data_IF_750556113582
#
_entry.id   IF_750556113582
#
_cell.length_a   1.000
_cell.length_b   1.000
_cell.length_c   1.000
_cell.angle_alpha   90.00
_cell.angle_beta   90.00
_cell.angle_gamma   90.00
#
_symmetry.space_group_name_H-M   'P 1'
#
loop_
_entity.id
_entity.type
_entity.pdbx_description
1 polymer ?
#
# COMPACT_ATOMS: atom_id res chain seq x y z
N UNK A 1 6.99 84.84 -11.92
CA UNK A 1 6.46 83.60 -12.38
C UNK A 1 7.44 83.20 -12.73
N UNK A 2 7.48 82.16 -11.65
CA UNK A 2 6.66 80.28 -11.25
C UNK A 2 7.24 79.19 -12.07
N UNK A 3 8.01 78.54 -11.16
CA UNK A 3 8.98 77.16 -11.52
C UNK A 3 8.23 76.48 -12.60
N UNK A 4 8.35 75.51 -12.56
CA UNK A 4 8.70 74.23 -12.20
C UNK A 4 9.91 73.32 -12.31
N UNK A 5 10.75 73.10 -10.88
CA UNK A 5 11.36 71.84 -10.01
C UNK A 5 11.33 70.86 -10.64
N UNK A 6 12.80 69.88 -10.91
CA UNK A 6 13.35 68.85 -11.26
C UNK A 6 12.49 68.38 -10.57
N UNK A 7 11.39 67.48 -10.62
CA UNK A 7 10.77 66.27 -10.42
C UNK A 7 10.93 64.87 -10.96
N UNK A 8 11.79 65.00 -12.28
CA UNK A 8 11.89 63.63 -12.96
C UNK A 8 12.66 62.35 -12.35
N UNK A 9 12.98 62.55 -11.26
CA UNK A 9 14.33 61.74 -10.46
C UNK A 9 13.59 60.48 -9.50
N UNK A 10 13.03 61.52 -8.50
CA UNK A 10 12.22 60.71 -7.67
C UNK A 10 11.19 59.81 -8.43
N UNK A 11 10.61 60.40 -9.20
CA UNK A 11 9.46 59.67 -9.60
C UNK A 11 9.50 58.40 -10.22
N UNK A 12 11.09 57.83 -11.01
CA UNK A 12 11.55 56.27 -11.43
C UNK A 12 11.88 55.55 -10.06
N UNK A 13 12.38 55.75 -9.10
CA UNK A 13 13.28 55.23 -7.89
C UNK A 13 11.33 54.78 -6.95
N UNK A 14 10.72 55.69 -6.97
CA UNK A 14 9.35 54.95 -6.69
C UNK A 14 8.47 53.80 -7.51
N UNK A 15 9.05 53.54 -8.38
CA UNK A 15 8.57 52.69 -9.50
C UNK A 15 9.10 51.38 -9.12
N UNK A 16 10.33 51.38 -8.73
CA UNK A 16 11.18 49.66 -8.14
C UNK A 16 10.82 49.44 -7.37
N UNK A 17 10.63 49.75 -5.99
CA UNK A 17 9.75 50.03 -4.80
C UNK A 17 8.53 48.84 -4.78
N UNK A 18 7.70 48.74 -6.22
CA UNK A 18 6.55 48.14 -5.90
C UNK A 18 6.43 46.67 -7.06
N UNK A 19 7.73 45.89 -6.97
CA UNK A 19 8.55 45.15 -7.92
C UNK A 19 8.79 43.94 -6.51
N UNK A 20 7.91 44.05 -5.53
CA UNK A 20 8.10 43.13 -4.65
C UNK A 20 6.92 42.13 -5.06
N UNK A 21 7.24 41.14 -6.35
CA UNK A 21 6.32 41.04 -6.29
C UNK A 21 5.80 39.49 -5.55
N UNK A 22 4.76 39.49 -5.05
CA UNK A 22 4.21 38.47 -3.86
C UNK A 22 4.24 36.91 -4.86
N UNK A 23 5.29 36.31 -4.07
CA UNK A 23 4.71 35.19 -4.85
C UNK A 23 3.52 34.36 -3.85
N UNK A 24 2.59 34.47 -4.99
CA UNK A 24 1.24 33.64 -4.84
C UNK A 24 1.94 32.16 -4.98
N UNK A 25 2.35 31.17 -3.70
CA UNK A 25 2.46 30.56 -3.35
C UNK A 25 0.94 29.88 -3.74
N UNK A 26 0.70 28.99 -4.47
CA UNK A 26 -0.26 28.70 -4.46
C UNK A 26 -0.83 27.20 -4.07
N UNK A 27 -1.25 27.47 -2.83
CA UNK A 27 -1.28 26.25 -1.28
C UNK A 27 -2.63 25.13 -2.04
N UNK A 28 -2.13 24.90 -2.94
CA UNK A 28 -3.18 23.04 -3.58
C UNK A 28 -3.55 22.39 -2.39
N UNK A 29 -4.44 21.96 -1.80
CA UNK A 29 -5.03 21.15 -0.63
C UNK A 29 -5.35 20.03 -1.28
N UNK A 30 -4.87 18.88 -0.67
CA UNK A 30 -5.22 17.58 -1.04
C UNK A 30 -5.35 16.37 0.14
N UNK A 31 -5.90 15.49 -0.04
CA UNK A 31 -6.25 15.04 1.22
C UNK A 31 -5.60 13.75 0.79
N UNK A 32 -5.21 12.77 1.54
CA UNK A 32 -4.71 11.51 1.77
C UNK A 32 -5.83 10.16 1.44
N UNK A 33 -5.61 9.78 0.76
CA UNK A 33 -6.78 8.70 -0.01
C UNK A 33 -5.81 7.38 0.68
N UNK A 34 -4.86 7.07 0.93
CA UNK A 34 -4.61 5.95 1.31
C UNK A 34 -4.59 5.39 2.97
N UNK A 35 -5.05 4.40 3.14
CA UNK A 35 -5.01 3.95 4.95
C UNK A 35 -3.60 4.37 5.61
N UNK A 36 -2.46 4.04 4.76
CA UNK A 36 -1.65 4.37 5.72
C UNK A 36 -0.22 4.79 4.32
N UNK A 37 -0.82 6.49 4.56
CA UNK A 37 0.55 7.01 3.93
C UNK A 37 1.82 7.62 4.76
N UNK A 38 2.70 7.41 4.11
CA UNK A 38 3.81 8.13 4.60
C UNK A 38 4.67 8.79 3.99
N UNK A 39 5.09 10.33 4.89
CA UNK A 39 6.14 11.61 4.08
C UNK A 39 7.73 10.98 4.03
N UNK A 40 8.22 11.16 2.84
CA UNK A 40 9.56 10.63 2.91
C UNK A 40 10.54 11.87 2.47
N UNK A 41 11.80 11.57 3.14
CA UNK A 41 12.73 12.86 3.09
C UNK A 41 13.12 13.11 1.45
N UNK A 42 13.16 11.98 0.65
CA UNK A 42 13.48 11.95 -1.11
C UNK A 42 12.24 11.45 -1.35
N UNK A 43 12.33 11.51 -2.86
CA UNK A 43 11.40 10.97 -4.23
C UNK A 43 11.65 9.83 -4.60
N UNK A 44 12.14 9.20 -3.46
CA UNK A 44 12.25 7.22 -4.01
C UNK A 44 11.81 6.51 -2.82
N UNK A 45 11.07 5.25 -2.76
CA UNK A 45 10.56 4.40 -2.04
C UNK A 45 11.36 3.76 -1.19
N UNK A 46 12.60 4.28 -1.19
CA UNK A 46 13.87 3.73 0.14
C UNK A 46 13.91 5.17 1.31
N UNK A 47 13.49 6.34 0.81
CA UNK A 47 14.12 7.24 1.45
C UNK A 47 13.91 7.12 3.00
N UNK A 48 14.19 7.61 3.67
CA UNK A 48 13.31 7.87 5.34
C UNK A 48 12.32 8.16 5.76
N UNK A 49 11.55 7.76 6.49
CA UNK A 49 9.91 8.32 6.56
C UNK A 49 10.33 9.38 7.21
N UNK A 50 9.84 10.71 7.22
CA UNK A 50 9.95 11.93 7.88
C UNK A 50 8.75 11.86 8.88
N UNK A 51 7.91 11.51 8.31
CA UNK A 51 6.40 11.75 8.98
C UNK A 51 5.62 10.96 8.22
N UNK A 52 4.03 10.06 9.51
CA UNK A 52 3.55 9.46 9.15
C UNK A 52 1.81 10.54 9.12
N UNK A 53 1.23 10.45 7.67
CA UNK A 53 -0.28 10.92 7.55
C UNK A 53 -0.82 10.32 7.82
N UNK A 54 -2.44 10.42 8.30
CA UNK A 54 -3.49 9.69 8.53
C UNK A 54 -4.20 10.19 7.45
N UNK A 55 -5.39 9.14 7.08
CA UNK A 55 -6.61 8.96 5.67
C UNK A 55 -7.18 10.21 6.21
N UNK A 56 -8.09 10.48 5.08
CA UNK A 56 -8.78 12.21 5.32
C UNK A 56 -8.10 13.15 6.16
N UNK A 57 -6.51 13.40 6.20
CA UNK A 57 -5.26 14.40 6.61
C UNK A 57 -5.53 15.46 5.25
N UNK A 58 -5.83 16.62 5.59
CA UNK A 58 -5.29 17.38 4.62
C UNK A 58 -3.94 17.69 4.45
N UNK A 59 -3.09 18.10 3.65
CA UNK A 59 -1.60 18.23 3.03
C UNK A 59 -1.65 19.82 1.86
N UNK A 60 -0.81 20.65 2.03
CA UNK A 60 -0.72 21.18 1.52
C UNK A 60 0.57 21.38 0.60
N UNK A 61 0.47 21.31 -0.84
CA UNK A 61 1.63 21.04 -1.98
C UNK A 61 1.81 21.87 -1.89
N UNK A 62 3.32 21.79 -1.28
CA UNK A 62 4.49 23.37 -1.88
C UNK A 62 5.44 23.06 -3.32
N UNK A 63 4.54 21.72 -3.92
CA UNK A 63 5.87 21.24 -4.84
C UNK A 63 5.31 20.46 -5.70
N UNK A 64 5.41 20.19 -7.05
CA UNK A 64 5.37 18.75 -8.11
C UNK A 64 6.32 18.47 -8.51
N UNK A 65 6.80 16.95 -8.45
CA UNK A 65 8.15 16.85 -9.41
C UNK A 65 7.82 14.90 -9.93
N UNK A 66 7.20 15.10 -11.06
CA UNK A 66 6.79 13.98 -11.62
C UNK A 66 5.84 12.83 -10.88
N UNK A 67 5.74 11.74 -10.41
CA UNK A 67 4.73 11.31 -9.58
C UNK A 67 5.37 11.32 -8.00
N UNK A 68 5.41 12.33 -7.82
CA UNK A 68 6.15 12.89 -6.48
C UNK A 68 5.54 14.34 -6.02
N UNK A 69 4.71 14.58 -4.76
CA UNK A 69 4.41 15.70 -4.71
C UNK A 69 4.71 15.89 -2.88
N UNK A 70 5.82 17.40 -3.38
CA UNK A 70 6.24 17.66 -1.83
C UNK A 70 4.88 18.73 -1.19
N UNK A 71 4.84 18.10 0.33
CA UNK A 71 3.21 18.53 0.55
C UNK A 71 3.98 19.16 2.38
N UNK A 72 3.13 19.86 2.85
CA UNK A 72 3.26 20.45 4.05
C UNK A 72 2.18 20.09 4.74
N UNK A 73 2.52 18.96 6.13
CA UNK A 73 1.38 18.52 6.83
C UNK A 73 0.77 19.80 7.72
N UNK A 74 -0.41 20.28 8.27
CA UNK A 74 -0.92 21.21 9.60
C UNK A 74 0.06 21.01 10.63
N UNK A 75 0.83 20.04 10.77
CA UNK A 75 2.03 19.65 11.92
C UNK A 75 3.07 20.38 11.52
N UNK A 76 3.40 21.13 10.85
CA UNK A 76 4.65 21.39 9.84
C UNK A 76 5.49 20.41 9.44
N UNK A 77 5.05 18.98 9.72
CA UNK A 77 6.07 17.84 8.63
C UNK A 77 5.81 18.65 7.24
N UNK A 78 7.36 18.08 7.35
CA UNK A 78 7.57 18.70 5.30
C UNK A 78 8.04 17.35 4.76
N UNK A 79 7.41 16.61 3.81
CA UNK A 79 8.18 15.39 2.64
C UNK A 79 7.51 15.41 1.43
N UNK A 80 8.13 14.51 1.04
CA UNK A 80 7.48 13.65 -0.15
C UNK A 80 6.54 12.78 0.04
N UNK A 81 5.28 12.93 -1.10
CA UNK A 81 4.68 12.05 -0.52
C UNK A 81 4.01 11.29 -2.10
N UNK A 82 3.76 10.30 -2.95
CA UNK A 82 3.59 9.86 -4.01
C UNK A 82 2.43 10.06 -4.44
N UNK A 83 2.01 10.65 -5.52
CA UNK A 83 0.52 11.26 -6.10
C UNK A 83 -0.73 10.57 -6.23
N UNK A 84 -0.31 9.03 -6.40
CA UNK A 84 -1.51 8.33 -6.27
C UNK A 84 -1.88 7.65 -4.83
N UNK A 85 -0.96 8.04 -3.66
CA UNK A 85 -1.78 7.85 -2.40
C UNK A 85 -2.36 9.25 -1.68
N UNK A 86 -2.74 10.60 -3.01
CA UNK A 86 -3.57 11.31 -2.32
C UNK A 86 -4.91 11.88 -3.44
N UNK A 87 -5.53 12.65 -3.06
CA UNK A 87 -6.40 12.77 -3.93
C UNK A 87 -7.34 14.39 -3.63
N UNK A 88 -7.79 15.14 -4.29
CA UNK A 88 -8.19 16.33 -4.65
C UNK A 88 -9.53 16.85 -4.22
N UNK A 89 -9.99 15.42 -3.47
CA UNK A 89 -11.39 15.24 -2.83
C UNK A 89 -11.03 15.11 -1.75
N UNK A 90 -11.80 15.45 -0.53
CA UNK A 90 -11.95 14.53 0.80
C UNK A 90 -12.37 12.83 0.79
N UNK A 91 -11.96 12.32 0.87
CA UNK A 91 -12.46 10.60 0.38
C UNK A 91 -13.89 10.19 2.13
N UNK A 92 -14.72 10.27 1.72
CA UNK A 92 -15.83 10.28 2.48
C UNK A 92 -15.65 8.57 2.82
N UNK A 93 -15.91 8.36 4.24
CA UNK A 93 -15.39 7.30 4.52
C UNK A 93 -16.97 6.37 4.35
N UNK A 94 -17.02 5.60 3.41
CA UNK A 94 -17.57 4.47 2.94
C UNK A 94 -17.15 3.61 2.77
N UNK A 95 -15.85 3.60 3.90
CA UNK A 95 -15.02 2.23 4.11
C UNK A 95 -15.63 1.21 5.00
N UNK A 96 -17.01 1.80 5.82
CA UNK A 96 -16.92 0.77 6.63
C UNK A 96 -17.88 0.09 6.36
N UNK A 97 -18.95 0.24 4.90
CA UNK A 97 -20.16 -1.05 4.68
C UNK A 97 -19.22 -1.69 3.79
N UNK A 98 -17.95 -0.78 2.87
CA UNK A 98 -17.05 -1.79 1.95
C UNK A 98 -16.24 -2.64 2.56
N UNK A 99 -15.69 -2.56 4.06
CA UNK A 99 -14.93 -3.12 5.01
C UNK A 99 -16.11 -4.18 5.72
N UNK A 100 -17.33 -3.90 6.14
CA UNK A 100 -17.96 -4.80 6.47
C UNK A 100 -18.71 -6.07 5.35
N UNK A 101 -19.01 -5.65 4.41
CA UNK A 101 -18.64 -6.61 3.29
C UNK A 101 -17.46 -7.38 3.18
N UNK A 102 -16.22 -6.58 3.04
CA UNK A 102 -15.23 -7.55 2.62
C UNK A 102 -15.11 -8.49 3.99
N UNK A 103 -15.61 -8.12 5.24
CA UNK A 103 -15.63 -9.15 6.13
C UNK A 103 -16.52 -10.09 6.39
N UNK A 104 -17.52 -9.83 5.79
CA UNK A 104 -18.96 -10.60 5.63
C UNK A 104 -18.60 -11.63 4.29
N UNK A 105 -17.99 -11.39 3.57
CA UNK A 105 -17.48 -11.85 2.15
C UNK A 105 -15.98 -12.63 2.63
N UNK A 106 -15.22 -12.56 3.48
CA UNK A 106 -14.09 -13.44 3.93
C UNK A 106 -14.61 -14.63 4.94
N UNK A 107 -15.95 -14.56 5.31
CA UNK A 107 -16.82 -15.60 6.35
C UNK A 107 -17.14 -16.57 5.51
N UNK A 108 -16.77 -16.86 4.39
CA UNK A 108 -17.57 -17.46 3.37
C UNK A 108 -16.12 -18.61 2.90
N UNK A 109 -17.19 -19.87 2.60
CA UNK A 109 -16.02 -21.22 2.75
C UNK A 109 -15.02 -21.05 1.44
N UNK A 110 -14.61 -20.20 0.74
CA UNK A 110 -13.81 -20.19 -0.14
C UNK A 110 -12.56 -19.89 0.21
N UNK A 111 -12.14 -18.83 0.92
CA UNK A 111 -10.92 -18.66 1.77
C UNK A 111 -10.16 -19.81 2.74
N UNK A 112 -11.10 -20.63 3.14
CA UNK A 112 -10.94 -21.87 3.89
C UNK A 112 -10.04 -23.29 3.39
N UNK A 113 -10.86 -23.23 2.19
CA UNK A 113 -10.76 -24.14 1.21
C UNK A 113 -9.62 -23.76 0.05
N UNK A 114 -9.28 -22.64 -0.41
CA UNK A 114 -8.17 -22.25 -0.54
C UNK A 114 -6.33 -22.47 -0.11
N UNK A 115 -6.28 -22.09 1.22
CA UNK A 115 -5.62 -22.44 2.62
C UNK A 115 -5.48 -23.82 2.55
N UNK A 116 -6.36 -24.52 3.00
CA UNK A 116 -6.35 -25.84 3.24
C UNK A 116 -5.40 -26.69 1.57
N UNK A 117 -5.92 -26.30 0.18
CA UNK A 117 -5.30 -26.76 -0.82
C UNK A 117 -3.92 -26.75 -0.57
N UNK A 118 -3.26 -25.42 -0.29
CA UNK A 118 -1.82 -25.44 -0.14
C UNK A 118 -1.12 -26.51 0.93
N UNK A 119 -1.12 -26.33 1.93
CA UNK A 119 -0.82 -26.98 2.96
C UNK A 119 -1.12 -28.50 3.24
N UNK A 120 0.03 -29.52 3.66
CA UNK A 120 -0.11 -31.15 4.03
C UNK A 120 -1.36 -31.51 4.75
N UNK A 121 -2.51 -31.93 3.52
CA UNK A 121 -3.44 -32.08 3.89
C UNK A 121 -4.48 -31.89 3.92
N UNK A 122 -5.44 -32.15 3.56
CA UNK A 122 -6.73 -31.66 4.19
C UNK A 122 -7.25 -31.62 5.68
N UNK A 123 -7.27 -30.25 5.82
CA UNK A 123 -7.82 -29.35 6.76
C UNK A 123 -8.78 -29.18 7.34
N UNK A 124 -9.27 -29.38 8.60
CA UNK A 124 -10.99 -29.02 9.05
C UNK A 124 -11.66 -28.52 8.13
N UNK A 125 -11.49 -27.33 7.51
CA UNK A 125 -12.12 -26.95 6.14
C UNK A 125 -12.53 -27.71 5.43
N UNK A 126 -11.73 -28.91 4.93
CA UNK A 126 -12.37 -29.79 4.04
C UNK A 126 -12.92 -30.59 3.96
N UNK A 127 -13.33 -31.67 5.28
CA UNK A 127 -14.05 -31.62 5.92
C UNK A 127 -15.70 -31.54 5.92
N UNK A 128 -15.95 -30.06 5.92
CA UNK A 128 -17.21 -29.24 5.83
C UNK A 128 -17.55 -29.50 4.80
N UNK A 129 -17.03 -28.86 3.44
CA UNK A 129 -17.15 -29.32 2.22
C UNK A 129 -17.24 -30.59 1.62
N UNK A 130 -16.63 -31.73 2.11
CA UNK A 130 -16.68 -33.13 1.35
C UNK A 130 -18.46 -33.86 2.53
N UNK A 131 -18.45 -33.04 3.32
CA UNK A 131 -19.98 -33.19 3.94
C UNK A 131 -21.04 -32.47 3.09
N UNK A 132 -20.78 -31.43 2.63
CA UNK A 132 -21.84 -30.47 1.72
C UNK A 132 -22.21 -30.93 0.30
N UNK A 133 -20.49 -31.28 -0.28
CA UNK A 133 -20.89 -32.19 -1.46
C UNK A 133 -21.22 -33.49 -1.25
N UNK A 134 -21.20 -34.18 -0.65
CA UNK A 134 -21.98 -35.57 -0.35
C UNK A 134 -20.96 -36.74 -0.25
N UNK A 135 -19.80 -36.39 -0.16
CA UNK A 135 -18.23 -37.05 -0.28
C UNK A 135 -18.50 -38.45 0.71
N UNK A 136 -18.77 -39.96 0.25
CA UNK A 136 -19.19 -40.59 0.51
C UNK A 136 -17.96 -40.82 1.75
N UNK A 137 -17.82 -41.82 3.45
CA UNK A 137 -17.32 -42.04 4.44
C UNK A 137 -16.25 -42.84 3.60
N UNK A 138 -16.03 -43.54 2.89
CA UNK A 138 -14.76 -44.48 2.20
C UNK A 138 -13.94 -43.55 1.34
N UNK A 139 -14.51 -42.87 0.45
CA UNK A 139 -13.52 -41.93 -0.22
C UNK A 139 -12.68 -40.94 0.39
N UNK A 140 -13.20 -40.41 1.84
CA UNK A 140 -12.35 -40.01 3.03
C UNK A 140 -11.52 -40.30 3.32
N UNK A 141 -11.48 -41.34 3.67
CA UNK A 141 -10.71 -42.78 4.55
C UNK A 141 -10.10 -43.11 3.57
N UNK A 142 -10.05 -43.18 2.35
CA UNK A 142 -9.01 -43.58 1.76
C UNK A 142 -8.14 -42.38 1.48
N UNK A 143 -8.42 -41.05 1.13
CA UNK A 143 -7.48 -40.00 1.81
C UNK A 143 -6.76 -39.78 2.64
N UNK A 144 -7.54 -40.04 3.58
CA UNK A 144 -6.43 -39.91 5.44
C UNK A 144 -5.58 -41.08 5.45
N UNK A 145 -6.08 -42.09 4.34
CA UNK A 145 -5.30 -43.72 4.30
C UNK A 145 -3.60 -42.82 3.80
N UNK A 146 -4.42 -42.03 2.54
CA UNK A 146 -2.99 -41.76 1.66
C UNK A 146 -2.13 -40.85 2.10
N UNK A 147 -2.85 -39.63 2.78
CA UNK A 147 -2.11 -38.74 3.61
C UNK A 147 -1.55 -38.96 4.73
N UNK A 148 -1.74 -40.04 5.67
CA UNK A 148 -1.07 -40.83 6.86
C UNK A 148 0.38 -41.54 6.31
N UNK A 149 0.17 -42.15 4.98
CA UNK A 149 1.51 -42.55 4.33
C UNK A 149 2.90 -41.93 4.41
N UNK A 150 3.46 -42.08 4.86
CA UNK A 150 4.94 -42.09 4.99
C UNK A 150 6.05 -42.74 4.35
N UNK A 151 6.80 -42.73 3.70
CA UNK A 151 7.69 -43.11 3.36
C UNK A 151 8.87 -43.03 3.89
N UNK A 152 9.67 -44.30 4.63
CA UNK A 152 10.30 -44.65 6.11
C UNK A 152 11.88 -43.95 5.21
N UNK A 153 12.61 -43.75 6.11
CA UNK A 153 14.14 -43.07 5.83
C UNK A 153 15.21 -44.46 5.24
N UNK A 154 14.85 -45.76 5.13
CA UNK A 154 15.35 -46.59 4.44
C UNK A 154 14.99 -46.93 3.00
N UNK A 155 13.75 -46.62 3.01
CA UNK A 155 13.08 -46.54 1.60
C UNK A 155 13.32 -45.45 1.09
N UNK A 156 13.63 -44.34 0.91
CA UNK A 156 14.22 -43.37 0.53
C UNK A 156 15.74 -43.24 0.09
N UNK A 157 16.42 -43.87 0.89
CA UNK A 157 18.25 -44.22 1.23
C UNK A 157 18.30 -45.08 -0.33
N UNK A 158 17.66 -45.97 -0.06
CA UNK A 158 17.83 -47.43 -1.26
C UNK A 158 17.04 -46.71 -2.85
N UNK A 159 16.16 -45.73 -2.64
CA UNK A 159 15.35 -45.17 -3.86
C UNK A 159 16.83 -44.17 -4.34
N UNK A 160 17.65 -43.42 -3.42
CA UNK A 160 18.53 -42.38 -3.66
C UNK A 160 20.15 -42.88 -4.00
N UNK A 161 20.10 -44.27 -3.15
CA UNK A 161 21.48 -45.05 -3.95
C UNK A 161 21.25 -46.00 -5.39
N UNK A 162 19.75 -46.59 -5.20
CA UNK A 162 19.41 -46.88 -6.65
C UNK A 162 19.56 -45.69 -7.98
N UNK A 163 18.85 -44.68 -7.52
CA UNK A 163 18.93 -43.34 -8.73
C UNK A 163 19.94 -42.75 -8.92
N UNK A 164 21.22 -43.08 -7.88
CA UNK A 164 22.70 -42.11 -7.95
C UNK A 164 22.04 -40.46 -7.66
N UNK A 165 21.13 -40.40 -7.03
CA UNK A 165 20.42 -39.09 -6.23
C UNK A 165 21.03 -38.49 -4.90
N UNK A 166 21.37 -37.23 -4.72
CA UNK A 166 21.65 -36.52 -3.64
C UNK A 166 23.28 -37.00 -3.44
N UNK A 167 23.03 -37.57 -2.05
CA UNK A 167 24.76 -38.18 -1.44
C UNK A 167 25.67 -39.22 -2.63
N UNK A 168 24.51 -39.77 -3.23
CA UNK A 168 24.79 -40.88 -3.98
C UNK A 168 25.15 -40.38 -5.66
N UNK A 169 24.83 -39.68 -5.94
CA UNK A 169 25.71 -39.13 -7.06
C UNK A 169 27.03 -39.01 -7.46
N UNK A 170 27.16 -39.47 -8.58
CA UNK A 170 28.59 -39.58 -9.03
C UNK A 170 28.92 -38.73 -10.43
#
# INVERSE_FOLDING_TARGET
>A
MTQPRRYWVPLILFCVGLVAWGTEVWAETVYVQAKTAQLRSGKTSLDTVVGNVKYGEALEVVGRDGGWMEVKSASGAKGWIFANKTSSTKPSGTNDSLAKLGQSMRGGDASATTASAGARGLDKASEGYADRAGVSARDREAVDRMTAYQISDQEVEEFMREGGLGEYAK
#
